data_IF_378943660613
#
_entry.id   IF_378943660613
#
_cell.length_a   1.000
_cell.length_b   1.000
_cell.length_c   1.000
_cell.angle_alpha   90.00
_cell.angle_beta   90.00
_cell.angle_gamma   90.00
#
_symmetry.space_group_name_H-M   'P 1'
#
loop_
_entity.id
_entity.type
_entity.pdbx_description
1 polymer ?
#
# COMPACT_ATOMS: atom_id res chain seq x y z
N UNK A 1 -19.33 54.23 -44.45
CA UNK A 1 -19.92 52.70 -44.30
C UNK A 1 -19.00 51.91 -43.65
N UNK A 2 -17.99 52.23 -44.06
CA UNK A 2 -16.67 51.16 -43.13
C UNK A 2 -16.55 51.22 -42.04
N UNK A 3 -16.50 52.71 -41.19
CA UNK A 3 -16.61 53.07 -39.48
C UNK A 3 -17.91 52.27 -38.84
N UNK A 4 -19.07 51.93 -39.37
CA UNK A 4 -20.20 51.26 -39.24
C UNK A 4 -20.06 49.78 -39.41
N UNK A 5 -19.66 49.28 -40.91
CA UNK A 5 -19.51 48.37 -40.70
C UNK A 5 -18.04 47.12 -40.01
N UNK A 6 -17.05 48.48 -39.04
CA UNK A 6 -16.26 47.85 -38.46
C UNK A 6 -16.66 47.59 -37.02
N UNK A 7 -17.44 49.13 -36.38
CA UNK A 7 -18.44 48.73 -35.39
C UNK A 7 -19.40 47.55 -35.27
N UNK A 8 -20.04 47.45 -35.95
CA UNK A 8 -20.97 46.39 -36.14
C UNK A 8 -20.36 44.73 -36.41
N UNK A 9 -19.51 45.20 -36.48
CA UNK A 9 -17.99 43.48 -36.54
C UNK A 9 -17.43 43.42 -34.89
N UNK A 10 -17.45 44.42 -34.27
CA UNK A 10 -17.03 44.57 -33.01
C UNK A 10 -18.06 43.91 -32.07
N UNK A 11 -19.18 44.38 -32.09
CA UNK A 11 -20.22 43.97 -31.55
C UNK A 11 -20.72 42.77 -31.35
N UNK A 12 -20.61 42.38 -32.89
CA UNK A 12 -20.71 41.07 -33.35
C UNK A 12 -19.86 39.81 -32.57
N UNK A 13 -18.87 40.21 -31.90
CA UNK A 13 -17.61 39.06 -31.57
C UNK A 13 -17.88 39.40 -30.22
N UNK A 14 -17.97 40.84 -29.86
CA UNK A 14 -18.39 40.62 -28.03
C UNK A 14 -19.55 40.15 -27.89
N UNK A 15 -20.85 39.68 -28.47
CA UNK A 15 -21.63 38.87 -28.20
C UNK A 15 -21.61 37.42 -28.56
N UNK A 16 -21.20 37.04 -29.33
CA UNK A 16 -20.11 36.22 -29.82
C UNK A 16 -19.42 35.54 -28.52
N UNK A 17 -18.42 36.34 -28.12
CA UNK A 17 -17.67 35.60 -26.73
C UNK A 17 -18.46 35.25 -25.64
N UNK A 18 -19.59 36.42 -25.35
CA UNK A 18 -20.70 36.47 -24.44
C UNK A 18 -21.48 35.33 -24.37
N UNK A 19 -22.02 34.63 -25.40
CA UNK A 19 -22.85 33.32 -25.48
C UNK A 19 -21.67 32.41 -25.89
N UNK A 20 -20.58 32.54 -26.21
CA UNK A 20 -20.07 30.97 -26.57
C UNK A 20 -20.18 29.76 -25.50
N UNK A 21 -19.65 30.65 -24.34
CA UNK A 21 -19.99 29.64 -23.07
C UNK A 21 -21.31 28.86 -22.45
N UNK A 22 -22.54 29.40 -23.21
CA UNK A 22 -24.07 29.60 -22.92
C UNK A 22 -23.93 28.23 -23.77
N UNK A 23 -23.64 28.27 -25.05
CA UNK A 23 -24.17 27.97 -26.12
C UNK A 23 -23.08 25.77 -26.02
N UNK A 24 -21.90 26.09 -25.40
CA UNK A 24 -20.76 25.27 -25.29
C UNK A 24 -21.68 24.70 -24.07
N UNK A 25 -22.11 25.27 -23.07
CA UNK A 25 -22.78 24.16 -22.07
C UNK A 25 -23.93 23.60 -22.17
N UNK A 26 -25.09 24.31 -23.59
CA UNK A 26 -25.70 23.28 -23.76
C UNK A 26 -25.50 22.09 -24.77
N UNK A 27 -24.66 22.12 -25.28
CA UNK A 27 -24.17 21.19 -26.27
C UNK A 27 -23.09 20.18 -26.13
N UNK A 28 -22.65 20.53 -24.61
CA UNK A 28 -22.59 19.50 -23.60
C UNK A 28 -23.24 18.26 -23.06
N UNK A 29 -24.82 18.65 -22.38
CA UNK A 29 -26.10 18.47 -22.63
C UNK A 29 -26.05 17.23 -23.60
N UNK A 30 -26.50 17.90 -25.12
CA UNK A 30 -26.90 16.99 -26.20
C UNK A 30 -25.67 15.54 -26.17
N UNK A 31 -24.72 15.90 -26.32
CA UNK A 31 -23.20 15.13 -26.21
C UNK A 31 -23.93 13.79 -25.65
N UNK A 32 -23.71 14.32 -24.32
CA UNK A 32 -24.16 13.02 -23.34
C UNK A 32 -25.22 11.74 -23.96
N UNK A 33 -26.29 13.05 -24.60
CA UNK A 33 -27.36 12.06 -24.82
C UNK A 33 -27.15 11.26 -26.29
N UNK A 34 -26.23 11.91 -26.90
CA UNK A 34 -25.83 11.46 -28.16
C UNK A 34 -24.79 10.38 -28.18
N UNK A 35 -23.78 10.29 -27.26
CA UNK A 35 -22.67 9.63 -27.41
C UNK A 35 -23.02 8.68 -26.25
N UNK A 36 -23.59 8.59 -25.44
CA UNK A 36 -24.12 8.02 -24.21
C UNK A 36 -22.94 7.21 -23.56
N UNK A 37 -22.03 8.00 -23.06
CA UNK A 37 -20.91 7.02 -22.02
C UNK A 37 -21.27 6.69 -21.06
N UNK A 38 -22.46 7.17 -20.46
CA UNK A 38 -23.51 6.21 -19.71
C UNK A 38 -25.04 6.11 -19.56
N UNK A 39 -25.37 5.72 -19.08
CA UNK A 39 -27.07 5.59 -19.11
C UNK A 39 -27.44 5.73 -17.57
N UNK A 40 -29.08 6.17 -17.67
CA UNK A 40 -29.74 6.00 -16.15
C UNK A 40 -29.64 4.89 -16.06
N UNK A 41 -29.65 4.67 -14.32
CA UNK A 41 -29.18 3.08 -13.75
C UNK A 41 -27.86 2.93 -14.03
N UNK A 42 -26.94 3.14 -14.87
CA UNK A 42 -25.44 2.90 -14.62
C UNK A 42 -24.28 3.11 -13.33
N UNK A 43 -23.90 2.30 -13.13
CA UNK A 43 -23.05 2.90 -12.02
C UNK A 43 -21.53 3.20 -12.04
N UNK A 44 -21.38 4.62 -11.86
CA UNK A 44 -20.14 4.91 -12.74
C UNK A 44 -19.11 5.38 -11.54
N UNK A 45 -18.23 5.82 -11.87
CA UNK A 45 -17.14 6.26 -11.33
C UNK A 45 -16.26 7.67 -12.24
N UNK A 46 -16.76 9.44 -11.60
CA UNK A 46 -16.18 10.34 -12.55
C UNK A 46 -15.51 10.88 -11.63
N UNK A 47 -14.48 11.17 -12.93
CA UNK A 47 -13.40 12.40 -12.17
C UNK A 47 -13.92 14.15 -12.05
N UNK A 48 -14.44 14.62 -10.75
CA UNK A 48 -14.39 15.74 -10.86
C UNK A 48 -13.14 16.71 -10.14
N UNK A 49 -12.40 17.41 -11.12
CA UNK A 49 -11.35 18.01 -10.89
C UNK A 49 -10.38 16.80 -10.36
N UNK A 50 -9.92 17.02 -9.15
CA UNK A 50 -8.40 15.73 -8.52
C UNK A 50 -9.23 14.30 -8.00
N UNK A 51 -10.28 14.46 -7.59
CA UNK A 51 -11.30 13.57 -6.68
C UNK A 51 -11.95 12.81 -7.43
N UNK A 52 -12.41 11.23 -7.61
CA UNK A 52 -13.12 10.52 -8.02
C UNK A 52 -14.72 10.18 -7.13
N UNK A 53 -15.63 10.66 -7.82
CA UNK A 53 -17.02 10.25 -7.18
C UNK A 53 -17.39 8.83 -7.81
N UNK A 54 -18.33 8.44 -6.93
CA UNK A 54 -19.00 7.15 -7.51
C UNK A 54 -20.49 6.94 -7.13
N UNK A 55 -21.58 6.59 -7.83
CA UNK A 55 -22.36 6.38 -7.63
C UNK A 55 -23.38 6.12 -8.77
N UNK A 56 -24.57 5.36 -8.51
CA UNK A 56 -25.78 5.42 -9.64
C UNK A 56 -26.11 5.99 -10.48
N UNK A 57 -26.22 6.08 -12.12
CA UNK A 57 -27.17 7.02 -12.55
C UNK A 57 -28.70 6.80 -12.18
N UNK A 58 -29.06 8.10 -11.43
CA UNK A 58 -30.38 8.06 -11.42
C UNK A 58 -31.09 9.19 -12.18
N UNK A 59 -30.45 9.77 -12.87
CA UNK A 59 -31.38 10.95 -13.80
C UNK A 59 -30.41 11.62 -14.79
N UNK A 60 -30.71 12.26 -16.26
CA UNK A 60 -30.04 12.68 -16.53
C UNK A 60 -30.68 13.70 -17.41
N UNK A 61 -30.90 15.24 -17.26
CA UNK A 61 -31.62 16.02 -17.15
C UNK A 61 -31.03 16.83 -18.27
N UNK A 62 -31.71 17.98 -19.09
CA UNK A 62 -30.77 18.83 -20.13
C UNK A 62 -29.62 19.48 -19.97
N UNK A 63 -29.08 20.01 -18.56
CA UNK A 63 -27.92 20.40 -17.53
C UNK A 63 -27.43 19.66 -17.04
N UNK A 64 -28.03 18.40 -16.12
CA UNK A 64 -27.30 17.99 -15.32
C UNK A 64 -27.67 16.65 -15.45
N UNK A 65 -26.57 15.53 -14.64
CA UNK A 65 -26.89 14.52 -14.47
C UNK A 65 -26.79 13.99 -12.92
N UNK A 66 -27.32 13.23 -12.64
CA UNK A 66 -27.46 13.08 -11.36
C UNK A 66 -27.14 11.46 -10.58
N UNK A 67 -25.85 11.74 -9.41
CA UNK A 67 -25.85 9.96 -9.15
C UNK A 67 -26.28 10.44 -7.43
N UNK A 68 -26.87 9.22 -7.56
CA UNK A 68 -27.05 8.76 -5.79
C UNK A 68 -25.42 7.69 -5.47
N UNK A 69 -25.22 8.37 -4.81
CA UNK A 69 -23.65 7.80 -3.89
C UNK A 69 -24.18 6.47 -2.74
N UNK A 70 -23.38 5.61 -2.54
CA UNK A 70 -23.71 4.85 -1.29
C UNK A 70 -23.44 5.59 0.07
N UNK A 71 -23.09 6.78 -0.10
CA UNK A 71 -23.10 7.60 1.38
C UNK A 71 -24.78 7.98 1.52
N UNK A 72 -26.22 7.85 0.64
CA UNK A 72 -27.19 8.05 0.36
C UNK A 72 -27.41 9.25 0.03
N UNK A 73 -26.73 9.91 -0.67
CA UNK A 73 -27.22 11.59 -0.98
C UNK A 73 -26.69 11.21 -2.54
N UNK A 74 -27.28 12.30 -3.37
CA UNK A 74 -27.41 12.72 -4.94
C UNK A 74 -26.52 14.10 -5.18
N UNK A 75 -25.64 13.54 -5.95
CA UNK A 75 -24.35 14.00 -6.32
C UNK A 75 -24.81 15.20 -7.82
N UNK A 76 -25.11 16.10 -8.20
CA UNK A 76 -25.53 16.34 -9.28
C UNK A 76 -24.11 17.52 -9.54
N UNK A 77 -23.89 16.71 -10.85
CA UNK A 77 -22.97 16.84 -11.71
C UNK A 77 -23.34 17.87 -13.00
N UNK A 78 -22.97 19.28 -13.33
CA UNK A 78 -23.41 19.25 -14.35
C UNK A 78 -22.72 19.13 -15.85
N UNK A 79 -23.95 19.25 -16.90
CA UNK A 79 -23.80 18.19 -18.25
C UNK A 79 -22.69 18.36 -18.85
N UNK A 80 -21.33 19.74 -18.46
CA UNK A 80 -20.51 20.39 -19.50
C UNK A 80 -19.15 19.93 -18.46
N UNK A 81 -19.71 19.87 -17.14
CA UNK A 81 -18.47 18.74 -16.68
C UNK A 81 -18.65 17.72 -17.11
N UNK A 82 -19.56 16.93 -16.52
CA UNK A 82 -19.58 15.31 -17.48
C UNK A 82 -19.00 14.99 -18.47
N UNK A 83 -19.36 15.43 -19.54
CA UNK A 83 -19.00 15.74 -21.10
C UNK A 83 -17.06 15.20 -20.87
N UNK A 84 -16.44 16.12 -20.31
CA UNK A 84 -15.05 16.66 -20.44
C UNK A 84 -14.53 15.44 -18.90
N UNK A 85 -15.61 15.17 -18.11
CA UNK A 85 -14.52 13.97 -17.59
C UNK A 85 -14.00 12.76 -17.79
N UNK A 86 -13.24 12.15 -17.34
CA UNK A 86 -12.96 10.54 -17.37
C UNK A 86 -13.89 10.18 -16.52
N UNK A 87 -14.87 9.14 -17.51
CA UNK A 87 -15.82 8.27 -17.01
C UNK A 87 -15.29 6.85 -17.24
N UNK A 88 -14.97 6.20 -15.20
CA UNK A 88 -15.80 4.40 -15.67
C UNK A 88 -17.25 4.00 -15.33
N UNK A 89 -17.49 3.34 -16.33
CA UNK A 89 -18.64 3.28 -16.36
C UNK A 89 -18.77 1.08 -16.22
N UNK A 90 -19.39 0.98 -14.78
CA UNK A 90 -18.81 -0.11 -14.65
C UNK A 90 -20.43 -1.46 -15.51
N UNK A 91 -21.05 -0.99 -15.94
CA UNK A 91 -22.00 -1.53 -16.51
C UNK A 91 -22.38 -1.34 -18.16
N UNK A 92 -21.34 -1.00 -18.88
CA UNK A 92 -21.86 -0.30 -20.10
C UNK A 92 -22.02 -1.15 -20.99
N UNK A 93 -20.93 -2.30 -21.16
CA UNK A 93 -21.03 -3.22 -22.05
C UNK A 93 -22.22 -4.05 -21.76
N UNK A 94 -22.30 -4.69 -20.53
CA UNK A 94 -23.38 -5.81 -20.05
C UNK A 94 -24.04 -5.14 -18.71
N UNK A 95 -25.04 -5.53 -18.21
CA UNK A 95 -25.98 -5.02 -16.82
C UNK A 95 -25.08 -5.89 -16.03
N UNK A 96 -24.27 -6.62 -16.27
CA UNK A 96 -23.20 -7.34 -15.01
C UNK A 96 -22.37 -6.09 -14.44
N UNK A 97 -22.26 -6.04 -13.44
CA UNK A 97 -21.89 -5.46 -12.12
C UNK A 97 -20.46 -6.22 -11.89
N UNK A 98 -19.06 -6.09 -12.13
CA UNK A 98 -18.10 -6.84 -11.47
C UNK A 98 -18.25 -6.16 -9.94
N UNK A 99 -17.88 -7.22 -9.00
CA UNK A 99 -17.57 -6.46 -7.62
C UNK A 99 -16.43 -7.38 -7.17
N UNK A 100 -15.50 -7.07 -6.26
CA UNK A 100 -14.69 -7.44 -5.48
C UNK A 100 -14.59 -7.57 -4.36
N UNK A 101 -14.17 -8.36 -3.06
CA UNK A 101 -13.70 -8.10 -1.78
C UNK A 101 -12.33 -8.88 -1.75
N UNK A 102 -11.87 -8.39 -0.55
CA UNK A 102 -10.40 -9.28 -0.26
C UNK A 102 -10.82 -9.47 1.02
N UNK A 103 -9.98 -10.73 1.28
CA UNK A 103 -10.18 -11.64 3.07
C UNK A 103 -8.70 -12.01 2.96
N UNK A 104 -8.46 -11.79 4.47
CA UNK A 104 -6.87 -12.15 5.01
C UNK A 104 -7.18 -13.60 5.31
N UNK A 105 -6.50 -14.21 5.54
CA UNK A 105 -6.39 -15.59 6.09
C UNK A 105 -4.59 -16.33 6.80
N UNK A 106 -4.68 -16.69 7.65
CA UNK A 106 -3.46 -17.29 8.18
C UNK A 106 -2.81 -18.09 7.05
N UNK A 107 -1.64 -18.03 7.36
CA UNK A 107 -0.63 -18.54 5.75
C UNK A 107 -0.11 -19.86 6.44
N UNK A 108 -0.84 -20.54 7.78
CA UNK A 108 -0.99 -21.59 7.96
C UNK A 108 -1.32 -22.82 7.20
N UNK A 109 -2.87 -22.17 6.42
CA UNK A 109 -3.90 -22.96 5.85
C UNK A 109 -3.45 -22.91 4.23
N UNK A 110 -3.34 -24.16 3.37
CA UNK A 110 -3.22 -24.69 2.40
C UNK A 110 -3.81 -23.40 0.88
N UNK A 111 -3.46 -23.07 -0.07
CA UNK A 111 -4.13 -21.77 -0.41
C UNK A 111 -5.07 -22.56 -1.48
N UNK A 112 -4.85 -23.61 -1.81
CA UNK A 112 -6.05 -24.51 -2.54
C UNK A 112 -7.16 -24.91 -1.61
N UNK A 113 -7.29 -25.22 -0.85
CA UNK A 113 -8.30 -24.95 0.34
C UNK A 113 -9.28 -24.04 0.76
N UNK A 114 -8.32 -22.71 1.06
CA UNK A 114 -8.65 -21.99 1.11
C UNK A 114 -10.15 -20.63 0.12
N UNK A 115 -9.38 -21.07 -0.77
CA UNK A 115 -9.76 -20.24 -2.34
C UNK A 115 -11.17 -21.57 -2.61
N UNK A 116 -11.11 -22.84 -2.54
CA UNK A 116 -12.47 -23.24 -2.37
C UNK A 116 -13.31 -22.94 -1.45
N UNK A 117 -12.77 -22.79 -0.29
CA UNK A 117 -13.96 -22.41 1.00
C UNK A 117 -14.48 -20.79 0.32
N UNK A 118 -13.68 -20.23 -0.13
CA UNK A 118 -14.43 -18.56 -0.16
C UNK A 118 -14.94 -18.79 -1.50
N UNK A 119 -14.74 -19.47 -2.54
CA UNK A 119 -15.42 -19.47 -3.69
C UNK A 119 -17.30 -19.90 -3.60
N UNK A 120 -16.84 -21.57 -2.92
CA UNK A 120 -18.38 -21.99 -2.00
C UNK A 120 -19.49 -20.97 -1.69
N UNK A 121 -18.52 -20.77 -0.72
CA UNK A 121 -19.13 -19.18 0.57
C UNK A 121 -20.06 -18.24 -0.45
N UNK A 122 -18.97 -17.69 -1.58
CA UNK A 122 -19.29 -16.64 -2.64
C UNK A 122 -21.03 -17.29 -3.53
N UNK A 123 -20.73 -18.35 -3.92
CA UNK A 123 -21.38 -19.24 -5.07
C UNK A 123 -22.88 -19.66 -4.40
N UNK A 124 -22.91 -19.45 -2.90
CA UNK A 124 -24.18 -19.56 -1.88
C UNK A 124 -24.82 -18.23 -1.52
N UNK A 125 -24.70 -17.54 -2.09
CA UNK A 125 -25.35 -15.84 -1.93
C UNK A 125 -25.78 -15.68 -3.08
N UNK A 126 -27.23 -15.59 -2.51
CA UNK A 126 -28.65 -15.17 -3.56
C UNK A 126 -28.35 -14.29 -5.00
N UNK A 127 -27.59 -13.01 -4.92
CA UNK A 127 -27.69 -11.99 -5.44
C UNK A 127 -26.01 -11.89 -6.02
N UNK A 128 -25.30 -13.22 -6.37
CA UNK A 128 -23.77 -13.28 -6.91
C UNK A 128 -24.45 -14.44 -7.83
N UNK A 129 -24.21 -13.56 -9.51
CA UNK A 129 -24.32 -14.49 -10.61
C UNK A 129 -23.29 -15.87 -10.58
N UNK A 130 -23.78 -16.95 -11.01
CA UNK A 130 -23.21 -18.41 -11.68
C UNK A 130 -22.38 -18.36 -12.24
N UNK A 131 -22.95 -17.20 -13.96
CA UNK A 131 -22.44 -17.15 -15.15
C UNK A 131 -22.20 -15.61 -14.92
N UNK A 132 -21.51 -14.79 -15.22
CA UNK A 132 -19.69 -15.20 -15.39
C UNK A 132 -19.47 -15.85 -13.93
N UNK A 133 -19.07 -17.26 -13.90
CA UNK A 133 -18.79 -17.45 -12.49
C UNK A 133 -17.78 -17.02 -11.86
N UNK A 134 -17.53 -16.71 -10.56
CA UNK A 134 -16.83 -15.94 -9.37
C UNK A 134 -15.56 -16.63 -9.69
N UNK A 135 -14.79 -15.96 -9.49
CA UNK A 135 -13.10 -16.77 -8.98
C UNK A 135 -12.49 -16.14 -7.79
N UNK A 136 -11.45 -16.83 -7.14
CA UNK A 136 -10.94 -16.53 -5.95
C UNK A 136 -9.05 -16.97 -6.33
N UNK A 137 -8.80 -15.59 -6.12
CA UNK A 137 -6.57 -15.69 -6.35
C UNK A 137 -6.12 -15.50 -5.06
N UNK A 138 -5.12 -16.35 -5.11
CA UNK A 138 -4.11 -15.41 -3.89
C UNK A 138 -3.82 -14.98 -4.82
N UNK A 139 -3.05 -13.85 -3.54
CA UNK A 139 -3.18 -12.22 -4.71
C UNK A 139 -1.20 -12.18 -3.88
N UNK A 140 -0.88 -12.00 -2.47
CA UNK A 140 0.45 -12.25 -2.06
C UNK A 140 0.20 -12.53 -0.60
N UNK A 141 1.43 -12.78 0.18
CA UNK A 141 1.52 -12.32 1.39
C UNK A 141 1.62 -10.92 1.85
N UNK A 142 1.03 -10.81 3.36
CA UNK A 142 1.19 -9.83 3.93
C UNK A 142 1.71 -9.94 5.53
N UNK A 143 2.23 -9.00 6.09
CA UNK A 143 2.76 -9.05 7.60
C UNK A 143 2.46 -10.83 8.11
N UNK A 144 1.04 -11.02 8.13
CA UNK A 144 0.92 -11.98 9.67
C UNK A 144 -0.29 -12.56 8.76
N UNK A 145 -0.58 -12.26 7.46
CA UNK A 145 -1.67 -13.45 6.21
C UNK A 145 -1.45 -13.30 4.81
N UNK A 146 -2.11 -14.49 4.50
CA UNK A 146 -2.17 -14.69 3.03
C UNK A 146 -3.58 -13.54 2.78
N UNK A 147 -3.37 -12.41 1.86
CA UNK A 147 -4.61 -11.97 1.40
C UNK A 147 -4.81 -12.59 -0.17
N UNK A 148 -6.92 -12.78 -0.29
CA UNK A 148 -7.42 -13.75 -1.55
C UNK A 148 -7.96 -12.42 -1.86
N UNK A 149 -7.76 -11.86 -3.01
CA UNK A 149 -9.77 -11.87 -3.77
C UNK A 149 -10.31 -12.30 -4.25
N UNK A 150 -11.50 -12.32 -4.24
CA UNK A 150 -12.36 -13.02 -4.61
C UNK A 150 -13.20 -11.82 -5.70
N UNK A 151 -13.36 -12.34 -6.64
CA UNK A 151 -14.23 -11.68 -7.84
C UNK A 151 -15.55 -12.36 -8.16
N UNK A 152 -16.66 -11.57 -8.42
CA UNK A 152 -17.82 -11.72 -8.67
C UNK A 152 -18.49 -10.89 -9.29
N UNK A 153 -19.51 -11.04 -10.09
CA UNK A 153 -20.58 -10.66 -10.64
C UNK A 153 -22.26 -10.24 -10.01
N UNK A 154 -22.62 -9.66 -10.20
CA UNK A 154 -24.33 -8.97 -9.64
C UNK A 154 -25.15 -8.17 -10.97
N UNK A 155 -25.94 -8.35 -11.09
CA UNK A 155 -27.53 -8.16 -12.31
C UNK A 155 -27.88 -6.42 -11.85
N UNK A 156 -27.66 -5.80 -10.86
CA UNK A 156 -27.69 -4.77 -10.51
C UNK A 156 -26.72 -4.19 -9.98
N UNK A 157 -26.06 -2.85 -10.12
CA UNK A 157 -24.94 -2.05 -9.30
C UNK A 157 -25.50 -1.31 -8.01
N UNK A 158 -26.75 -1.17 -8.13
CA UNK A 158 -27.36 -0.44 -6.84
C UNK A 158 -27.47 -1.63 -5.65
N UNK A 159 -27.11 -3.02 -6.22
CA UNK A 159 -27.34 -3.90 -5.16
C UNK A 159 -25.67 -4.24 -4.73
N UNK A 160 -24.50 -3.77 -5.29
CA UNK A 160 -23.81 -4.15 -4.81
C UNK A 160 -23.15 -3.85 -3.70
N UNK A 161 -23.78 -3.10 -3.08
CA UNK A 161 -22.98 -3.05 -1.43
C UNK A 161 -23.44 -4.35 -0.40
N UNK A 162 -25.10 -4.17 -1.00
CA UNK A 162 -25.45 -5.54 0.12
C UNK A 162 -25.02 -6.51 -0.33
N UNK A 163 -24.74 -6.85 -1.43
CA UNK A 163 -24.51 -8.38 -2.46
C UNK A 163 -23.06 -8.42 -1.43
N UNK A 164 -22.26 -7.44 -1.38
CA UNK A 164 -20.82 -7.48 -0.68
C UNK A 164 -20.61 -8.06 0.60
N UNK A 165 -21.78 -7.16 1.53
CA UNK A 165 -21.81 -7.46 2.62
C UNK A 165 -22.79 -8.96 2.59
N UNK A 166 -23.24 -9.75 2.10
CA UNK A 166 -23.85 -10.65 2.15
C UNK A 166 -23.17 -11.74 1.82
N UNK A 167 -22.13 -11.55 0.85
CA UNK A 167 -20.65 -12.50 0.28
C UNK A 167 -19.90 -11.96 1.86
N UNK A 168 -19.55 -11.20 2.22
CA UNK A 168 -18.95 -10.87 3.68
C UNK A 168 -19.75 -12.44 4.84
N UNK A 169 -20.40 -11.97 5.10
CA UNK A 169 -21.17 -12.97 5.56
C UNK A 169 -21.23 -14.45 5.42
N UNK A 170 -21.81 -14.84 4.03
CA UNK A 170 -21.14 -16.27 3.73
C UNK A 170 -19.83 -16.61 3.99
N UNK A 171 -18.98 -15.93 3.92
CA UNK A 171 -17.81 -16.56 3.75
C UNK A 171 -17.03 -16.62 5.45
N UNK A 172 -17.38 -15.61 6.54
CA UNK A 172 -17.41 -15.97 7.58
C UNK A 172 -18.13 -17.08 8.14
N UNK A 173 -19.30 -17.23 7.83
CA UNK A 173 -19.79 -19.00 8.15
C UNK A 173 -19.26 -19.97 7.63
N UNK A 174 -18.89 -19.98 6.50
CA UNK A 174 -17.58 -21.27 5.64
C UNK A 174 -16.48 -21.33 6.65
N UNK A 175 -15.56 -20.10 6.50
CA UNK A 175 -14.58 -20.18 7.33
C UNK A 175 -14.85 -20.71 8.64
N UNK A 176 -15.75 -20.31 9.20
CA UNK A 176 -15.76 -20.73 11.08
C UNK A 176 -16.28 -21.95 11.11
N UNK A 177 -17.21 -22.74 10.29
CA UNK A 177 -17.39 -23.89 9.80
C UNK A 177 -16.63 -24.99 9.03
N UNK A 178 -14.96 -24.26 8.82
CA UNK A 178 -13.83 -25.48 8.16
C UNK A 178 -12.74 -25.33 9.41
N UNK A 179 -13.07 -24.54 10.29
CA UNK A 179 -12.44 -24.56 11.64
C UNK A 179 -11.08 -23.39 11.16
N UNK A 180 -11.53 -22.10 10.02
CA UNK A 180 -10.23 -21.66 9.77
C UNK A 180 -11.13 -20.21 10.49
N UNK A 181 -9.99 -19.40 11.96
CA UNK A 181 -10.25 -18.57 12.26
C UNK A 181 -9.87 -17.19 11.50
N UNK A 182 -10.51 -15.97 11.63
CA UNK A 182 -9.77 -14.74 10.98
C UNK A 182 -7.88 -15.03 11.85
N UNK A 183 -7.33 -14.51 11.05
CA UNK A 183 -6.25 -13.99 11.35
C UNK A 183 -6.21 -12.57 12.75
N UNK A 184 -5.10 -13.58 13.27
CA UNK A 184 -5.06 -12.93 14.53
C UNK A 184 -3.50 -12.10 13.89
N UNK A 185 -3.33 -10.48 14.31
CA UNK A 185 -1.62 -9.96 14.55
C UNK A 185 -1.12 -10.52 15.72
N UNK A 186 -0.01 -11.30 15.03
CA UNK A 186 0.74 -11.92 15.81
C UNK A 186 2.16 -11.20 16.12
N UNK A 187 2.53 -10.81 17.16
CA UNK A 187 3.97 -10.24 17.50
C UNK A 187 4.74 -11.01 17.92
N UNK A 188 5.83 -11.45 17.68
CA UNK A 188 7.14 -12.35 17.92
C UNK A 188 7.77 -11.50 19.04
N UNK A 189 8.05 -11.38 20.16
CA UNK A 189 8.50 -11.03 20.83
C UNK A 189 10.29 -11.88 20.97
N UNK A 190 10.86 -11.55 20.35
CA UNK A 190 12.32 -12.26 20.93
C UNK A 190 12.81 -11.49 22.20
N UNK A 191 12.63 -11.81 23.20
CA UNK A 191 13.20 -11.49 24.18
C UNK A 191 14.86 -12.07 24.11
N UNK A 192 15.78 -11.47 23.53
CA UNK A 192 17.18 -11.69 23.39
C UNK A 192 17.67 -11.16 24.95
N UNK A 193 17.74 -12.21 25.65
CA UNK A 193 18.63 -11.44 27.01
C UNK A 193 20.30 -11.15 26.17
N UNK A 194 20.28 -9.59 25.81
CA UNK A 194 21.20 -8.88 24.77
C UNK A 194 22.42 -9.63 24.84
N UNK A 195 23.08 -9.86 23.61
CA UNK A 195 24.52 -9.71 23.67
C UNK A 195 25.10 -8.73 24.02
N UNK A 196 25.47 -9.06 25.47
CA UNK A 196 26.58 -8.13 26.28
C UNK A 196 27.66 -7.64 25.08
N UNK A 197 27.39 -6.71 24.35
CA UNK A 197 28.26 -6.17 24.05
C UNK A 197 29.28 -5.66 24.85
N UNK A 198 29.92 -6.12 25.51
CA UNK A 198 31.29 -5.92 25.77
C UNK A 198 31.70 -3.95 25.33
N UNK A 199 32.07 -3.01 25.75
CA UNK A 199 32.30 -2.47 25.11
C UNK A 199 33.21 -2.17 24.68
N UNK A 200 34.09 -1.67 23.72
CA UNK A 200 35.35 -1.35 22.95
C UNK A 200 36.28 -1.07 23.95
N UNK A 201 35.93 -0.40 25.36
CA UNK A 201 36.62 0.59 25.91
C UNK A 201 36.94 -0.90 27.37
N UNK A 202 35.51 -2.04 27.61
CA UNK A 202 35.97 -2.98 28.32
C UNK A 202 36.97 -3.98 27.98
N UNK A 203 37.43 -4.26 26.73
CA UNK A 203 38.53 -5.57 26.27
C UNK A 203 39.65 -4.70 26.04
N UNK A 204 39.64 -3.25 25.88
CA UNK A 204 40.75 -2.61 25.78
C UNK A 204 41.77 -2.51 26.90
N UNK A 205 41.12 -2.64 28.00
CA UNK A 205 41.82 -2.99 29.75
C UNK A 205 43.05 -3.49 29.43
N UNK A 206 44.08 -3.53 30.43
CA UNK A 206 44.71 -3.97 30.74
C UNK A 206 44.95 -5.43 30.89
N UNK A 207 43.65 -5.42 32.03
CA UNK A 207 43.54 -6.77 33.08
C UNK A 207 42.96 -7.90 31.71
N UNK A 208 41.91 -7.19 30.44
CA UNK A 208 41.53 -8.16 30.04
C UNK A 208 41.99 -8.55 28.67
N UNK A 209 43.42 -8.08 28.32
CA UNK A 209 44.44 -8.17 27.52
C UNK A 209 44.53 -9.47 27.96
N UNK A 210 45.56 -9.53 29.42
CA UNK A 210 46.36 -10.14 29.55
C UNK A 210 45.48 -11.68 30.07
N UNK A 211 43.67 -11.60 29.90
CA UNK A 211 42.92 -12.39 30.12
C UNK A 211 42.93 -13.56 29.13
N UNK A 212 42.68 -12.71 27.54
CA UNK A 212 42.78 -13.15 26.85
C UNK A 212 43.81 -13.81 25.44
N UNK A 213 45.01 -12.98 25.99
CA UNK A 213 46.18 -13.74 25.22
C UNK A 213 46.82 -14.98 25.69
N UNK A 214 47.47 -15.94 25.02
CA UNK A 214 47.54 -17.46 25.25
C UNK A 214 48.77 -17.20 25.99
N UNK A 215 49.73 -16.46 25.40
CA UNK A 215 51.29 -16.04 26.11
C UNK A 215 51.06 -16.20 27.70
N UNK A 216 49.74 -15.64 28.08
CA UNK A 216 49.64 -15.15 29.64
C UNK A 216 48.75 -15.98 30.71
N UNK A 217 48.32 -17.02 29.86
CA UNK A 217 47.37 -17.98 30.56
C UNK A 217 47.96 -18.48 31.35
N UNK A 218 49.65 -18.88 31.82
CA UNK A 218 49.86 -19.95 32.85
C UNK A 218 50.62 -19.17 33.43
N UNK A 219 50.07 -17.23 33.65
CA UNK A 219 50.12 -16.56 34.72
C UNK A 219 48.87 -16.81 35.85
N UNK A 220 49.17 -16.46 37.00
CA UNK A 220 48.55 -16.55 38.04
C UNK A 220 47.59 -15.03 38.34
N UNK A 221 46.69 -15.06 38.99
CA UNK A 221 46.11 -13.63 39.02
C UNK A 221 46.37 -12.50 39.48
N UNK A 222 47.51 -12.73 40.58
CA UNK A 222 48.58 -11.89 41.45
C UNK A 222 49.39 -11.42 40.23
N UNK A 223 49.69 -12.28 39.21
CA UNK A 223 50.98 -11.73 38.15
C UNK A 223 50.30 -10.76 37.49
N UNK A 224 48.87 -11.44 36.90
CA UNK A 224 48.36 -10.54 35.84
C UNK A 224 47.40 -8.77 36.74
N UNK A 225 47.59 -8.99 37.32
CA UNK A 225 46.72 -7.89 38.60
C UNK A 225 48.42 -6.89 38.61
N UNK A 226 49.47 -7.37 39.14
CA UNK A 226 50.48 -6.76 38.85
C UNK A 226 51.03 -6.57 37.81
N UNK A 227 50.57 -7.13 36.67
CA UNK A 227 51.37 -6.43 34.80
C UNK A 227 50.18 -5.34 34.71
N UNK A 228 49.27 -5.78 35.54
CA UNK A 228 48.25 -4.50 34.51
C UNK A 228 47.92 -3.45 34.96
N UNK A 229 48.50 -3.24 35.73
CA UNK A 229 48.96 -1.70 36.91
C UNK A 229 50.06 -1.32 36.13
N UNK A 230 51.38 -1.58 35.47
CA UNK A 230 52.06 -1.35 34.89
C UNK A 230 52.17 -1.32 33.29
N UNK A 231 51.20 -1.82 33.02
CA UNK A 231 50.93 -1.37 31.56
C UNK A 231 50.51 0.06 31.14
N UNK A 232 51.35 0.18 29.47
CA UNK A 232 50.88 1.62 29.97
C UNK A 232 50.32 1.83 28.28
N UNK A 233 49.82 2.62 27.73
CA UNK A 233 48.72 2.90 26.61
C UNK A 233 49.83 3.77 25.85
N UNK A 234 50.56 3.63 24.62
CA UNK A 234 50.82 3.91 23.87
C UNK A 234 50.01 4.16 22.30
N UNK A 235 49.90 5.50 22.12
CA UNK A 235 49.78 5.74 20.80
C UNK A 235 50.38 6.20 19.52
N UNK A 236 50.54 5.42 18.41
CA UNK A 236 51.27 5.63 17.23
C UNK A 236 50.60 6.17 15.88
N UNK A 237 51.07 6.87 15.03
CA UNK A 237 50.55 7.49 14.26
C UNK A 237 51.44 6.56 13.13
N UNK A 238 50.64 6.68 11.79
CA UNK A 238 51.10 6.06 10.68
C UNK A 238 52.46 6.64 10.18
N UNK A 239 53.30 5.54 9.76
CA UNK A 239 54.62 5.57 9.46
C UNK A 239 55.60 5.97 10.94
N UNK A 240 54.90 5.77 12.06
CA UNK A 240 55.96 5.49 13.12
C UNK A 240 56.50 4.37 13.18
N UNK A 241 57.76 4.31 13.65
CA UNK A 241 58.13 3.34 14.19
C UNK A 241 58.10 2.72 15.76
N UNK A 242 57.70 1.63 15.73
CA UNK A 242 57.34 0.95 17.41
C UNK A 242 58.65 0.48 17.67
N UNK A 243 58.85 -0.78 17.12
CA UNK A 243 60.19 -1.03 17.36
C UNK A 243 61.20 -1.68 16.15
N UNK A 244 62.35 -1.73 15.99
CA UNK A 244 62.99 -2.26 14.96
C UNK A 244 63.50 -3.68 15.38
N UNK A 245 63.84 -4.28 14.43
CA UNK A 245 64.46 -6.06 14.52
C UNK A 245 65.84 -5.42 15.05
N UNK A 246 66.57 -6.15 16.29
CA UNK A 246 67.69 -6.25 16.07
C UNK A 246 67.69 -4.99 17.72
N UNK A 247 66.98 -4.36 18.05
CA UNK A 247 66.47 -3.31 19.08
C UNK A 247 66.94 -4.37 20.46
N UNK A 248 67.54 -3.71 21.21
CA UNK A 248 67.24 -4.62 23.28
C UNK A 248 66.56 -3.65 23.52
N UNK A 249 65.84 -4.50 24.36
CA UNK A 249 64.58 -4.22 24.69
C UNK A 249 64.32 -4.73 26.03
N UNK A 250 63.92 -4.95 26.88
CA UNK A 250 63.45 -5.60 28.53
C UNK A 250 61.92 -5.65 28.45
N UNK A 251 61.18 -5.17 27.18
CA UNK A 251 59.67 -4.77 27.36
C UNK A 251 58.91 -5.33 26.09
N UNK A 252 57.69 -6.08 26.73
CA UNK A 252 56.44 -6.25 25.50
C UNK A 252 55.58 -5.41 25.24
N UNK A 253 55.49 -5.77 24.10
CA UNK A 253 54.15 -4.69 23.49
C UNK A 253 53.06 -5.78 22.83
N UNK A 254 51.89 -5.06 23.28
CA UNK A 254 50.53 -5.76 22.52
C UNK A 254 49.76 -4.70 22.23
N UNK A 255 49.41 -5.36 20.32
CA UNK A 255 48.75 -4.31 20.09
C UNK A 255 46.97 -4.52 20.03
N UNK A 256 46.74 -3.78 20.55
CA UNK A 256 45.47 -3.51 20.92
C UNK A 256 44.49 -3.17 19.83
N UNK A 257 44.86 -2.06 18.94
CA UNK A 257 44.27 -1.86 17.74
C UNK A 257 45.38 -1.47 17.05
N UNK A 258 44.87 -1.59 15.31
CA UNK A 258 45.55 -1.62 14.23
C UNK A 258 46.74 -2.74 13.74
N UNK A 259 47.60 -2.77 12.66
CA UNK A 259 48.66 -3.35 12.37
C UNK A 259 49.94 -2.92 12.23
N UNK A 260 51.19 -3.87 12.85
CA UNK A 260 52.65 -3.44 12.87
C UNK A 260 52.78 -4.36 11.24
N UNK A 261 53.91 -3.82 10.64
CA UNK A 261 54.50 -4.24 9.80
C UNK A 261 56.08 -4.26 9.12
#
# INVERSE_FOLDING_TARGET
LTSLLATSGVIAMIIGLAIQINISNIFSGIVINVERPFRVNDGIKIQLGKVFHEGKVVDITWRTTRLLTDAGYVLSVPNSVASEAVIHNYNYTEELCQSSVNIRIDYAHPPERVEKILLDATLSTDDVLKEPHPTCRFKKFVDWAAEYTILFYVNDYGKKVSCNQAVFKRVWIHLNRAGIVPPVVRQEVQTSQGIKSRSLDEASKPMALLHEMDIFLPFSEEIKTYLSERMRQHRFSEGETVVKQGDVGNSLFVIVEGVVV
#
